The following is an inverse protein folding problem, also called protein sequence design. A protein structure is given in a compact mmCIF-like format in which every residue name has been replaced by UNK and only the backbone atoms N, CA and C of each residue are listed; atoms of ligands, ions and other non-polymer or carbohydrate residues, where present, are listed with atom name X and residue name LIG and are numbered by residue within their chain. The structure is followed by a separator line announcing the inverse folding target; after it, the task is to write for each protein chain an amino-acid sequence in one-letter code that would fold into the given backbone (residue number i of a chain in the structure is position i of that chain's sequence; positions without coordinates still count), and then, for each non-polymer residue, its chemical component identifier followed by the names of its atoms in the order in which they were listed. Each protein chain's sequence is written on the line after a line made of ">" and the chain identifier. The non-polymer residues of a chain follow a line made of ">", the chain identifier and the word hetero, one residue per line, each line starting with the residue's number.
data_IF_673161180488
#
_entry.id   IF_673161180488
#
_cell.length_a   1.000
_cell.length_b   1.000
_cell.length_c   1.000
_cell.angle_alpha   90.00
_cell.angle_beta   90.00
_cell.angle_gamma   90.00
#
_symmetry.space_group_name_H-M   'P 1'
#
loop_
_entity.id
_entity.type
_entity.pdbx_description
1 polymer ?
#
# COMPACT_ATOMS: atom_id res chain seq x y z
N UNK A 1 -13.39 -21.41 16.36
CA UNK A 1 -13.23 -21.01 15.45
C UNK A 1 -13.07 -21.76 14.10
N UNK A 2 -14.51 -21.74 13.37
CA UNK A 2 -14.34 -22.08 11.90
C UNK A 2 -14.03 -20.85 11.04
N UNK A 3 -13.03 -21.58 10.12
CA UNK A 3 -12.39 -20.49 9.05
C UNK A 3 -13.03 -21.35 7.69
N UNK A 4 -13.60 -20.80 6.61
CA UNK A 4 -13.41 -20.96 5.50
C UNK A 4 -12.65 -19.70 4.33
N UNK A 5 -11.91 -20.42 3.96
CA UNK A 5 -10.86 -19.36 3.07
C UNK A 5 -11.14 -19.92 1.65
N UNK A 6 -11.84 -19.02 0.52
CA UNK A 6 -11.85 -19.60 -1.00
C UNK A 6 -11.28 -18.31 -2.16
N UNK A 7 -11.15 -18.75 -3.08
CA UNK A 7 -10.87 -17.86 -3.71
C UNK A 7 -11.35 -17.91 -5.14
N UNK A 8 -11.98 -16.98 -5.47
CA UNK A 8 -12.63 -17.03 -6.87
C UNK A 8 -12.03 -15.66 -8.23
N UNK A 9 -11.78 -16.39 -9.40
CA UNK A 9 -11.32 -15.83 -10.54
C UNK A 9 -12.25 -15.32 -11.54
N UNK A 10 -12.56 -13.87 -11.70
CA UNK A 10 -13.53 -13.61 -13.04
C UNK A 10 -12.70 -13.30 -14.33
N UNK A 11 -12.84 -14.03 -15.04
CA UNK A 11 -12.21 -13.71 -16.35
C UNK A 11 -12.40 -12.30 -17.11
N UNK A 12 -13.78 -12.09 -17.02
CA UNK A 12 -13.97 -10.53 -17.66
C UNK A 12 -13.24 -9.23 -17.30
N UNK A 13 -13.05 -9.55 -16.25
CA UNK A 13 -12.43 -8.30 -15.46
C UNK A 13 -10.89 -8.77 -15.11
N UNK A 14 -10.22 -9.90 -14.94
CA UNK A 14 -9.49 -10.29 -14.50
C UNK A 14 -8.85 -9.85 -13.01
N UNK A 15 -10.13 -9.98 -12.26
CA UNK A 15 -10.14 -9.75 -11.07
C UNK A 15 -9.68 -11.25 -10.11
N UNK A 16 -9.42 -11.64 -9.29
CA UNK A 16 -8.85 -12.05 -7.99
C UNK A 16 -9.89 -12.29 -6.71
N UNK A 17 -10.96 -12.45 -6.06
CA UNK A 17 -11.42 -12.27 -5.57
C UNK A 17 -11.05 -13.22 -4.26
N UNK A 18 -10.55 -12.92 -3.12
CA UNK A 18 -10.51 -13.72 -1.47
C UNK A 18 -11.83 -13.59 -0.94
N UNK A 19 -12.41 -14.53 -0.50
CA UNK A 19 -13.56 -14.76 0.76
C UNK A 19 -13.33 -15.39 2.10
N UNK A 20 -12.89 -14.30 2.95
CA UNK A 20 -12.63 -15.44 3.90
C UNK A 20 -14.46 -15.11 5.15
N UNK A 21 -14.68 -16.23 5.48
CA UNK A 21 -15.42 -16.57 6.55
C UNK A 21 -15.23 -17.26 7.99
N UNK A 22 -15.27 -16.40 8.56
CA UNK A 22 -15.07 -16.74 9.96
C UNK A 22 -16.51 -16.69 10.87
N UNK A 23 -16.38 -18.32 11.48
CA UNK A 23 -17.54 -18.22 12.62
C UNK A 23 -16.92 -18.13 14.16
N UNK A 24 -16.86 -17.52 14.68
CA UNK A 24 -15.99 -17.34 16.38
C UNK A 24 -17.23 -18.02 17.14
N UNK A 25 -17.33 -19.03 17.94
CA UNK A 25 -18.31 -19.42 19.15
C UNK A 25 -17.52 -18.82 20.39
N UNK A 26 -18.79 -18.37 21.15
CA UNK A 26 -18.48 -18.18 22.27
C UNK A 26 -18.51 -18.88 23.63
N UNK A 27 -18.36 -19.10 24.64
CA UNK A 27 -18.16 -19.63 25.44
C UNK A 27 -19.53 -20.18 26.48
N UNK A 28 -20.77 -19.09 25.77
CA UNK A 28 -21.95 -19.26 26.25
C UNK A 28 -22.68 -20.20 24.74
N UNK A 29 -21.69 -20.42 23.90
CA UNK A 29 -22.90 -20.87 23.01
C UNK A 29 -22.86 -20.16 21.17
N UNK A 30 -22.94 -19.00 21.77
CA UNK A 30 -23.25 -17.93 20.92
C UNK A 30 -22.60 -17.92 19.61
N UNK A 31 -22.88 -17.26 18.86
CA UNK A 31 -22.42 -17.72 16.87
C UNK A 31 -22.38 -16.42 16.57
N UNK A 32 -21.15 -15.75 16.18
CA UNK A 32 -20.43 -14.29 15.87
C UNK A 32 -19.97 -14.73 14.23
N UNK A 33 -20.34 -14.44 13.05
CA UNK A 33 -20.21 -14.40 11.74
C UNK A 33 -19.48 -13.51 11.60
N UNK A 34 -18.34 -13.65 10.48
CA UNK A 34 -17.30 -12.49 9.81
C UNK A 34 -17.21 -12.61 8.94
N UNK A 35 -17.61 -11.60 7.85
CA UNK A 35 -16.94 -11.70 6.82
C UNK A 35 -15.76 -10.81 5.90
N UNK A 36 -15.12 -11.28 4.94
CA UNK A 36 -14.45 -10.35 4.54
C UNK A 36 -13.88 -10.68 2.96
N UNK A 37 -14.31 -10.03 2.41
CA UNK A 37 -13.97 -9.88 0.71
C UNK A 37 -13.00 -8.98 0.18
N UNK A 38 -11.72 -9.37 -0.49
CA UNK A 38 -11.40 -8.43 -0.94
C UNK A 38 -10.90 -9.02 -2.19
N UNK A 39 -10.71 -8.13 -3.28
CA UNK A 39 -10.64 -8.18 -4.49
C UNK A 39 -9.18 -7.53 -5.43
N UNK A 40 -8.54 -8.01 -6.25
CA UNK A 40 -7.84 -7.74 -7.16
C UNK A 40 -6.93 -8.77 -8.36
N UNK A 41 -6.34 -7.30 -9.04
CA UNK A 41 -5.74 -7.49 -9.88
C UNK A 41 -4.29 -8.37 -10.17
N UNK A 42 -4.99 -9.60 -10.20
CA UNK A 42 -3.20 -10.20 -9.92
C UNK A 42 -2.73 -10.41 -11.72
N UNK A 43 -3.65 -10.40 -12.50
CA UNK A 43 -3.34 -10.18 -13.62
C UNK A 43 -3.41 -8.74 -14.55
N UNK A 44 -2.33 -8.21 -14.81
CA UNK A 44 -2.50 -6.66 -15.22
C UNK A 44 -2.23 -6.86 -16.82
N UNK A 45 -3.02 -7.52 -17.92
CA UNK A 45 -2.92 -7.81 -19.31
C UNK A 45 -3.03 -6.62 -19.59
N UNK A 46 -3.58 -5.33 -19.25
CA UNK A 46 -3.88 -4.15 -19.73
C UNK A 46 -2.64 -3.39 -20.01
N UNK A 47 -1.36 -4.19 -20.69
CA UNK A 47 0.28 -2.76 -21.18
C UNK A 47 0.02 -1.63 -20.99
N UNK A 48 -1.42 -1.08 -21.89
CA UNK A 48 -1.60 0.33 -21.89
C UNK A 48 -1.85 0.88 -20.49
N UNK A 49 -2.11 0.45 -19.60
CA UNK A 49 -2.70 0.29 -17.81
C UNK A 49 -1.55 0.42 -17.06
N UNK A 50 -0.44 -0.16 -17.41
CA UNK A 50 0.83 -0.23 -16.73
C UNK A 50 1.30 0.80 -17.31
N UNK A 51 2.07 0.77 -18.18
CA UNK A 51 3.03 1.60 -18.61
C UNK A 51 2.27 3.48 -18.76
N UNK A 52 0.99 3.26 -17.96
CA UNK A 52 0.75 5.32 -17.18
C UNK A 52 0.81 5.07 -15.90
N UNK A 53 1.04 4.39 -14.92
CA UNK A 53 0.98 3.43 -13.75
C UNK A 53 3.10 3.20 -13.67
N UNK A 54 3.67 2.84 -14.59
CA UNK A 54 5.01 2.99 -14.53
C UNK A 54 5.82 4.01 -14.45
N UNK A 55 5.17 5.23 -15.52
CA UNK A 55 5.79 6.70 -15.69
C UNK A 55 5.56 7.33 -14.16
N UNK A 56 4.02 7.25 -13.79
CA UNK A 56 3.48 8.17 -12.58
C UNK A 56 4.67 7.56 -11.31
N UNK A 57 5.12 6.22 -11.17
CA UNK A 57 6.24 6.15 -10.27
C UNK A 57 7.61 6.37 -10.24
N UNK A 58 8.07 6.68 -11.19
CA UNK A 58 9.12 7.29 -11.82
C UNK A 58 9.41 8.62 -11.54
N UNK A 59 8.21 9.44 -11.82
CA UNK A 59 7.55 11.14 -11.47
C UNK A 59 7.91 11.03 -10.08
N UNK A 60 7.04 10.18 -9.08
CA UNK A 60 6.89 9.88 -8.01
C UNK A 60 8.57 10.16 -7.53
N UNK A 61 9.36 9.09 -7.71
CA UNK A 61 10.68 8.85 -7.95
C UNK A 61 11.62 10.07 -7.50
N UNK A 62 11.58 10.66 -8.79
CA UNK A 62 12.20 12.26 -8.68
C UNK A 62 11.36 12.81 -8.13
N UNK A 63 10.41 13.23 -7.98
CA UNK A 63 9.58 14.19 -6.52
C UNK A 63 10.31 14.26 -5.14
N UNK A 64 10.88 12.79 -5.01
CA UNK A 64 11.20 12.01 -3.67
C UNK A 64 12.87 13.06 -3.25
N UNK A 65 13.66 12.22 -4.41
CA UNK A 65 14.76 12.90 -4.45
C UNK A 65 14.99 14.22 -4.62
N UNK A 66 13.93 15.23 -5.37
CA UNK A 66 14.46 16.84 -5.67
C UNK A 66 13.73 16.57 -3.96
N UNK A 67 12.36 16.85 -3.35
CA UNK A 67 12.22 17.33 -2.12
C UNK A 67 13.45 16.54 -0.94
N UNK A 68 13.77 15.81 -0.90
CA UNK A 68 14.90 15.49 -0.13
C UNK A 68 16.12 15.91 -0.13
N UNK A 69 16.45 16.91 -1.36
CA UNK A 69 17.32 17.81 -1.54
C UNK A 69 17.19 19.38 -1.00
N UNK A 70 16.04 19.88 -1.18
CA UNK A 70 15.31 20.74 -0.36
C UNK A 70 15.26 20.91 1.12
N UNK A 71 14.81 20.00 1.40
CA UNK A 71 14.18 19.76 2.97
C UNK A 71 16.02 19.66 3.76
N UNK A 72 17.10 18.88 2.92
CA UNK A 72 18.57 19.12 3.88
C UNK A 72 19.12 20.53 3.08
N UNK A 73 18.76 21.11 2.63
CA UNK A 73 19.04 22.21 2.43
C UNK A 73 18.79 23.69 3.15
N UNK A 74 17.13 22.93 3.58
CA UNK A 74 16.57 23.61 4.26
C UNK A 74 17.17 23.62 5.86
N UNK A 75 17.35 22.58 6.15
CA UNK A 75 18.26 21.92 7.46
C UNK A 75 19.60 22.67 7.47
N UNK A 76 20.18 23.01 6.38
CA UNK A 76 21.59 23.39 6.89
C UNK A 76 21.16 24.87 7.14
N UNK A 77 20.19 25.54 5.99
CA UNK A 77 20.71 26.74 6.42
C UNK A 77 20.32 27.51 7.09
N UNK A 78 18.58 26.82 8.10
CA UNK A 78 18.16 27.27 9.41
C UNK A 78 19.00 26.60 10.53
N UNK A 79 20.36 25.90 10.27
CA UNK A 79 20.50 24.94 11.81
C UNK A 79 19.74 23.46 12.19
N UNK A 80 20.14 22.67 12.54
CA UNK A 80 19.09 21.56 12.81
C UNK A 80 18.39 21.87 14.34
N UNK A 81 18.89 23.10 15.09
CA UNK A 81 18.42 23.58 16.72
C UNK A 81 16.66 24.05 16.45
N UNK A 82 17.18 24.96 15.68
CA UNK A 82 15.64 26.22 14.95
C UNK A 82 14.90 25.31 14.38
N UNK A 83 15.27 24.09 13.37
CA UNK A 83 14.91 23.35 12.37
C UNK A 83 14.24 22.98 13.22
N UNK A 84 14.54 22.08 14.19
CA UNK A 84 13.17 21.32 15.10
C UNK A 84 12.41 22.16 16.38
N UNK A 85 12.82 23.28 16.32
CA UNK A 85 11.24 24.42 16.95
C UNK A 85 10.02 24.34 16.01
N UNK A 86 10.37 24.24 14.64
CA UNK A 86 8.85 24.63 14.08
C UNK A 86 7.84 23.87 13.95
N UNK A 87 6.98 23.92 13.96
CA UNK A 87 5.73 22.52 13.88
C UNK A 87 5.85 22.46 12.52
N UNK A 88 6.03 23.19 11.87
CA UNK A 88 6.02 22.67 9.99
C UNK A 88 6.98 22.18 9.34
N UNK A 89 7.89 22.49 10.09
CA UNK A 89 9.19 21.22 9.91
C UNK A 89 8.84 19.90 10.29
N UNK A 90 8.48 20.10 11.56
CA UNK A 90 8.27 18.25 11.92
C UNK A 90 7.35 17.77 10.87
N UNK A 91 6.60 18.47 10.44
CA UNK A 91 5.27 18.07 9.56
C UNK A 91 5.84 17.79 8.14
N UNK A 92 7.16 18.52 7.61
CA UNK A 92 7.51 18.48 6.42
C UNK A 92 8.39 17.09 6.78
N UNK A 93 9.38 16.42 7.44
CA UNK A 93 10.24 15.35 7.87
C UNK A 93 8.91 14.35 8.15
N UNK A 94 7.95 14.44 8.36
CA UNK A 94 6.93 12.83 8.64
C UNK A 94 6.29 13.05 7.42
N UNK A 95 6.31 13.75 6.66
CA UNK A 95 5.49 13.75 4.57
C UNK A 95 6.86 12.70 4.56
N UNK A 96 7.71 13.57 4.76
CA UNK A 96 8.62 12.61 3.64
C UNK A 96 9.53 11.50 4.34
N UNK A 97 9.42 11.08 5.61
CA UNK A 97 9.58 9.65 5.92
C UNK A 97 8.09 9.07 5.69
N UNK A 98 7.10 9.35 5.83
CA UNK A 98 5.74 8.40 5.18
C UNK A 98 6.27 7.98 3.36
N UNK A 99 6.67 8.80 2.88
CA UNK A 99 6.92 8.64 1.40
C UNK A 99 8.03 7.40 1.05
N UNK A 100 9.00 8.05 2.46
CA UNK A 100 10.21 6.46 2.19
C UNK A 100 9.26 5.12 2.31
N UNK A 101 8.61 5.19 3.56
CA UNK A 101 8.12 3.79 4.20
C UNK A 101 7.00 3.93 2.84
N UNK A 102 6.52 4.17 2.33
CA UNK A 102 5.46 3.70 1.24
C UNK A 102 6.16 3.20 0.21
N UNK A 103 7.25 3.89 -0.12
CA UNK A 103 8.00 3.26 -1.32
C UNK A 103 9.02 2.10 -0.90
N UNK A 104 9.16 1.38 0.75
CA UNK A 104 9.86 0.31 0.85
C UNK A 104 8.40 -0.79 1.07
N UNK A 105 7.11 0.32 0.98
CA UNK A 105 6.07 -1.37 1.37
C UNK A 105 5.82 -1.82 -0.13
N UNK A 106 5.91 -0.76 -1.19
CA UNK A 106 5.70 -1.09 -2.52
C UNK A 106 6.63 -1.97 -3.23
N UNK A 107 8.28 -1.74 -2.70
CA UNK A 107 9.50 -2.95 -3.26
C UNK A 107 8.63 -4.05 -2.83
N UNK A 108 8.65 -3.83 -1.71
CA UNK A 108 7.94 -5.45 -1.29
C UNK A 108 6.90 -6.25 -1.52
N UNK A 109 5.64 -5.05 -2.14
CA UNK A 109 4.76 -5.37 -2.46
C UNK A 109 4.98 -6.37 -3.83
N UNK A 110 5.86 -5.53 -4.45
CA UNK A 110 6.45 -6.20 -5.89
C UNK A 110 6.98 -7.61 -6.05
N UNK A 111 7.97 -7.43 -5.10
CA UNK A 111 8.31 -8.84 -4.65
C UNK A 111 7.45 -10.20 -4.34
N UNK A 112 6.66 -9.60 -3.51
CA UNK A 112 5.78 -10.83 -3.18
C UNK A 112 4.66 -11.25 -4.32
N UNK A 113 4.41 -10.33 -5.10
CA UNK A 113 3.96 -10.07 -6.49
C UNK A 113 4.49 -10.96 -7.16
N UNK A 114 6.24 -10.50 -7.80
CA UNK A 114 6.69 -11.43 -8.38
C UNK A 114 6.39 -13.05 -8.23
N UNK A 115 6.72 -13.10 -6.86
CA UNK A 115 7.10 -14.65 -6.24
C UNK A 115 5.31 -15.28 -6.75
N UNK A 116 4.54 -14.93 -6.26
CA UNK A 116 3.15 -15.34 -6.35
C UNK A 116 3.02 -15.39 -8.21
N UNK A 117 3.10 -14.95 -9.40
CA UNK A 117 2.73 -15.24 -10.16
C UNK A 117 3.74 -16.09 -10.94
N UNK A 118 5.02 -15.98 -9.98
CA UNK A 118 6.21 -17.66 -10.33
C UNK A 118 5.53 -18.69 -9.57
N UNK A 119 4.92 -19.01 -8.60
CA UNK A 119 4.55 -20.03 -8.28
C UNK A 119 3.36 -20.60 -9.03
N UNK A 120 2.10 -19.67 -9.47
CA UNK A 120 1.17 -20.01 -10.13
C UNK A 120 1.05 -20.36 -11.86
N UNK A 121 2.28 -19.77 -12.29
CA UNK A 121 3.34 -20.35 -13.41
C UNK A 121 3.63 -21.52 -13.43
N UNK A 122 4.17 -22.07 -12.05
CA UNK A 122 4.67 -23.58 -11.85
C UNK A 122 4.22 -24.30 -11.57
N UNK A 123 3.20 -24.07 -10.71
CA UNK A 123 2.30 -25.25 -10.53
C UNK A 123 0.77 -24.85 -10.57
N UNK A 124 0.11 -23.82 -11.45
CA UNK A 124 -1.06 -24.20 -11.79
C UNK A 124 -1.76 -23.65 -11.39
N UNK A 125 -3.31 -24.56 -11.22
CA UNK A 125 -4.88 -24.32 -10.36
C UNK A 125 -3.92 -25.56 -9.31
N UNK A 126 -2.89 -26.65 -9.07
CA UNK A 126 -2.95 -27.32 -8.09
C UNK A 126 -2.36 -26.98 -6.72
N UNK A 127 -2.25 -26.11 -6.56
CA UNK A 127 -1.98 -25.05 -5.31
C UNK A 127 -2.56 -23.88 -4.87
N UNK A 128 -3.19 -24.03 -3.70
CA UNK A 128 -3.68 -22.83 -2.79
C UNK A 128 -2.93 -22.10 -2.88
N UNK A 129 -3.03 -20.62 -3.35
CA UNK A 129 -2.24 -19.58 -3.45
C UNK A 129 -3.08 -18.66 -2.26
N UNK A 130 -2.42 -18.85 -0.85
CA UNK A 130 -2.66 -17.59 0.14
C UNK A 130 -3.05 -15.89 -0.58
N UNK A 131 -3.92 -15.81 -0.83
CA UNK A 131 -3.70 -14.28 -1.30
C UNK A 131 -4.28 -12.89 -0.36
N UNK A 132 -4.61 -13.51 0.88
CA UNK A 132 -4.86 -12.56 2.05
C UNK A 132 -3.69 -12.01 2.12
N UNK A 133 -2.57 -13.03 2.37
CA UNK A 133 -0.89 -12.29 2.74
C UNK A 133 -1.03 -10.81 2.09
N UNK A 134 -0.89 -11.53 0.62
CA UNK A 134 -1.29 -9.82 -0.54
C UNK A 134 -1.76 -8.86 -0.27
N UNK A 135 -3.33 -9.23 -0.47
CA UNK A 135 -4.49 -8.25 0.03
C UNK A 135 -4.20 -7.25 1.64
N UNK A 136 -3.66 -8.22 2.95
CA UNK A 136 -3.03 -7.47 3.66
C UNK A 136 -2.08 -6.22 3.68
N UNK A 137 -1.05 -6.60 2.20
CA UNK A 137 0.08 -5.90 2.15
C UNK A 137 -0.63 -4.65 1.14
N UNK A 138 -1.49 -4.60 0.13
CA UNK A 138 -1.87 -3.81 -0.42
C UNK A 138 -2.68 -2.98 0.63
N UNK A 139 -4.14 -3.48 1.22
CA UNK A 139 -4.73 -2.73 2.13
C UNK A 139 -3.66 -1.57 3.55
N UNK A 140 -2.71 -2.32 3.89
CA UNK A 140 -1.70 -1.37 4.53
C UNK A 140 -1.05 -0.67 3.25
N UNK A 141 -0.70 -0.59 2.17
CA UNK A 141 -0.16 0.16 1.37
C UNK A 141 -1.02 1.40 0.98
N UNK A 142 -2.47 0.84 0.75
CA UNK A 142 -3.69 1.95 0.49
C UNK A 142 -3.68 2.88 1.69
N UNK A 143 -3.58 2.68 2.95
CA UNK A 143 -3.78 3.10 4.47
C UNK A 143 -2.65 4.45 4.60
N UNK A 144 -1.69 3.87 4.13
CA UNK A 144 -0.76 4.60 4.02
C UNK A 144 -0.22 5.84 2.99
N UNK A 145 -0.98 5.34 1.97
CA UNK A 145 -1.02 6.11 0.40
C UNK A 145 -2.22 7.27 0.97
N UNK A 146 -3.16 6.97 2.00
CA UNK A 146 -4.43 7.90 1.88
C UNK A 146 -3.79 8.97 3.26
N UNK A 147 -3.01 8.37 4.40
CA UNK A 147 -2.59 9.12 5.24
C UNK A 147 -1.43 10.47 4.67
N UNK A 148 -0.71 10.05 3.58
CA UNK A 148 0.38 11.22 2.90
C UNK A 148 -0.70 11.99 2.33
N UNK A 149 -2.04 11.27 1.43
CA UNK A 149 -2.67 12.38 0.59
C UNK A 149 -3.49 13.27 2.09
N UNK A 150 -3.73 13.01 3.07
CA UNK A 150 -4.14 13.55 4.19
C UNK A 150 -3.02 14.67 4.64
N UNK A 151 -1.97 14.57 4.73
CA UNK A 151 -0.99 15.10 5.41
C UNK A 151 -0.60 16.37 4.18
N UNK A 152 -0.62 16.04 3.23
CA UNK A 152 -0.24 16.80 2.21
C UNK A 152 -1.05 17.84 1.65
N UNK A 153 -2.45 17.69 1.91
CA UNK A 153 -3.70 18.42 2.11
C UNK A 153 -3.37 19.35 3.20
N UNK A 154 -3.26 18.88 4.02
CA UNK A 154 -2.88 19.75 6.02
C UNK A 154 -1.93 20.58 5.31
N UNK A 155 -1.05 20.31 4.39
CA UNK A 155 0.72 21.19 4.47
C UNK A 155 -0.14 22.17 3.49
N UNK A 156 -0.87 21.74 2.58
CA UNK A 156 -1.21 23.26 1.65
C UNK A 156 -1.90 24.22 2.47
N UNK A 157 -1.89 24.48 3.92
CA UNK A 157 -2.71 25.34 4.72
C UNK A 157 -1.47 26.41 5.37
N UNK A 158 -0.19 25.65 5.52
CA UNK A 158 1.05 26.91 5.25
C UNK A 158 1.24 27.81 4.49
N UNK A 159 1.10 27.40 3.17
CA UNK A 159 0.53 27.80 2.16
C UNK A 159 -0.21 29.39 1.76
N UNK A 160 -1.14 29.26 2.51
CA UNK A 160 -2.30 29.98 2.68
C UNK A 160 -2.27 31.04 3.59
N UNK A 161 -1.63 30.47 4.72
CA UNK A 161 -0.96 31.76 6.20
C UNK A 161 -0.14 32.38 6.03
#
# INVERSE_FOLDING_TARGET
>A
CIFVEFTLFNPGTDLFISVVLAFEFDGTGGLFPFYAVSAARIYQDNARKEYWLQISEGITIICVIFYTIVEINAIIQQGIYDYLKSFWNWLEIAVLCLTYIIGIIYLFRLIAYLDAINIFRVYGHARFIDLQTVFFRDNVFNHCMGLLGALTIFKMLKVIS
#
